data_IF_051500526523
#
_entry.id   IF_051500526523
#
_cell.length_a   1.000
_cell.length_b   1.000
_cell.length_c   1.000
_cell.angle_alpha   90.00
_cell.angle_beta   90.00
_cell.angle_gamma   90.00
#
_symmetry.space_group_name_H-M   'P 1'
#
loop_
_entity.id
_entity.type
_entity.pdbx_description
1 polymer ?
#
# COMPACT_ATOMS: atom_id res chain seq x y z
N UNK A 1 3.44 11.10 -9.93
CA UNK A 1 3.73 10.27 -8.55
C UNK A 1 2.12 11.03 -7.76
N UNK A 2 1.10 9.81 -7.62
CA UNK A 2 -0.17 10.55 -6.83
C UNK A 2 -0.25 9.86 -5.64
N UNK A 3 -0.44 10.64 -4.52
CA UNK A 3 -0.14 11.01 -3.52
C UNK A 3 -2.06 11.33 -2.52
N UNK A 4 -2.33 9.78 -1.99
CA UNK A 4 -3.22 9.86 -1.18
C UNK A 4 -3.35 9.86 0.27
N UNK A 5 -4.70 10.28 0.92
CA UNK A 5 -4.84 10.33 2.43
C UNK A 5 -5.94 10.01 3.03
N UNK A 6 -6.08 10.11 4.34
CA UNK A 6 -6.94 10.85 5.42
C UNK A 6 -7.16 9.82 6.23
N UNK A 7 -8.64 10.07 7.19
CA UNK A 7 -8.77 9.31 8.21
C UNK A 7 -10.01 8.25 7.82
N UNK A 8 -9.62 7.01 8.21
CA UNK A 8 -11.42 6.31 7.79
C UNK A 8 -11.41 6.63 6.53
N UNK A 9 -10.73 6.55 5.39
CA UNK A 9 -11.05 6.57 4.08
C UNK A 9 -11.03 4.94 3.32
N UNK A 10 -12.05 4.71 2.73
CA UNK A 10 -12.56 3.39 1.86
C UNK A 10 -12.54 3.84 0.15
N UNK A 11 -11.01 3.71 -0.55
CA UNK A 11 -10.82 3.99 -1.66
C UNK A 11 -10.71 3.03 -2.73
N UNK A 12 -10.64 2.49 -4.12
CA UNK A 12 -10.29 2.24 -4.82
C UNK A 12 -9.20 2.85 -5.60
N UNK A 13 -8.20 2.53 -6.39
CA UNK A 13 -7.25 3.75 -6.94
C UNK A 13 -6.52 2.72 -8.44
N UNK A 14 -6.72 3.43 -9.85
CA UNK A 14 -5.90 2.89 -10.32
C UNK A 14 -4.10 3.34 -10.28
N UNK A 15 -3.27 1.99 -10.76
CA UNK A 15 -1.60 2.70 -10.87
C UNK A 15 -1.64 1.94 -12.16
N UNK A 16 -0.87 3.15 -12.98
CA UNK A 16 -0.18 2.93 -14.37
C UNK A 16 0.75 3.23 -13.99
N UNK A 17 1.22 2.13 -14.01
CA UNK A 17 3.22 2.06 -13.86
C UNK A 17 3.45 3.24 -13.54
N UNK A 18 3.23 3.50 -12.09
CA UNK A 18 3.63 4.89 -11.23
C UNK A 18 3.66 4.57 -9.84
N UNK A 19 3.72 5.81 -9.75
CA UNK A 19 4.51 5.32 -7.93
C UNK A 19 3.14 5.92 -7.45
N UNK A 20 2.31 5.37 -6.30
CA UNK A 20 1.51 5.91 -5.13
C UNK A 20 1.88 5.90 -4.25
N UNK A 21 1.56 6.87 -3.39
CA UNK A 21 1.40 6.95 -1.99
C UNK A 21 0.61 7.31 -1.12
N UNK A 22 -0.02 5.78 0.19
CA UNK A 22 -1.10 6.04 1.29
C UNK A 22 -0.42 6.12 2.12
N UNK A 23 -1.28 7.36 2.97
CA UNK A 23 -1.01 8.04 3.90
C UNK A 23 -2.25 8.06 5.23
N UNK A 24 -2.13 8.34 6.05
CA UNK A 24 -3.20 8.53 6.84
C UNK A 24 -3.29 7.11 8.16
N UNK A 25 -4.91 7.43 8.58
CA UNK A 25 -5.07 6.61 9.60
C UNK A 25 -6.36 6.14 9.62
N UNK A 26 -6.67 4.65 9.94
CA UNK A 26 -7.89 4.09 9.84
C UNK A 26 -8.48 4.05 8.30
N UNK A 27 -7.42 3.20 7.30
CA UNK A 27 -7.74 3.68 5.87
C UNK A 27 -7.44 2.62 5.10
N UNK A 28 -8.53 1.68 4.35
CA UNK A 28 -8.82 0.49 3.36
C UNK A 28 -8.35 1.44 2.15
N UNK A 29 -7.28 1.05 0.96
CA UNK A 29 -7.48 1.20 0.07
C UNK A 29 -6.99 -0.04 -0.91
N UNK A 30 -7.78 0.17 -2.05
CA UNK A 30 -7.40 -1.21 -2.65
C UNK A 30 -6.83 -0.46 -4.50
N UNK A 31 -5.85 -0.83 -4.86
CA UNK A 31 -5.14 -0.67 -5.79
C UNK A 31 -4.85 -1.59 -7.16
N UNK A 32 -5.38 -1.63 -8.01
CA UNK A 32 -5.73 -1.59 -9.37
C UNK A 32 -4.31 -2.03 -10.32
N UNK A 33 -4.19 -2.34 -11.04
CA UNK A 33 -3.06 -2.30 -12.03
C UNK A 33 -1.67 -2.85 -11.59
N UNK A 34 -0.84 -2.29 -12.47
CA UNK A 34 0.77 -2.39 -11.72
C UNK A 34 1.27 -1.38 -11.26
N UNK A 35 1.81 -1.17 -10.30
CA UNK A 35 2.63 0.03 -8.97
C UNK A 35 4.38 -0.11 -9.86
N UNK A 36 4.68 0.80 -10.69
CA UNK A 36 6.09 0.90 -10.20
C UNK A 36 6.94 0.62 -8.77
N UNK A 37 6.04 1.41 -7.46
CA UNK A 37 6.16 1.34 -6.25
C UNK A 37 4.95 2.08 -5.74
N UNK A 38 4.69 1.38 -4.58
CA UNK A 38 3.51 1.60 -3.66
C UNK A 38 4.53 1.81 -2.43
N UNK A 39 3.81 3.07 -2.17
CA UNK A 39 4.11 3.47 -0.69
C UNK A 39 2.85 3.56 0.46
N UNK A 40 3.35 2.94 1.46
CA UNK A 40 1.92 2.93 2.84
C UNK A 40 2.79 3.39 3.89
N UNK A 41 1.86 4.61 4.48
CA UNK A 41 2.45 4.46 5.51
C UNK A 41 0.92 5.57 6.51
N UNK A 42 1.31 5.05 7.76
CA UNK A 42 0.59 6.05 8.68
C UNK A 42 -0.01 4.43 9.83
N UNK A 43 -1.37 4.63 10.39
CA UNK A 43 -1.93 3.75 11.60
C UNK A 43 -2.69 3.26 11.14
N UNK A 44 -2.88 1.75 11.64
CA UNK A 44 -4.26 1.16 11.61
C UNK A 44 -4.83 1.05 9.84
N UNK A 45 -3.81 1.00 8.78
CA UNK A 45 -3.96 1.22 7.09
C UNK A 45 -4.23 -0.07 6.42
N UNK A 46 -4.92 -0.85 5.55
CA UNK A 46 -5.13 -2.04 5.03
C UNK A 46 -5.04 -1.61 3.83
N UNK A 47 -4.05 -2.21 2.85
CA UNK A 47 -3.95 -2.19 1.17
C UNK A 47 -3.70 -3.37 0.47
N UNK A 48 -4.42 -3.60 -0.40
CA UNK A 48 -4.62 -4.63 -1.43
C UNK A 48 -4.33 -3.76 -2.21
N UNK A 49 -2.98 -4.85 -3.27
CA UNK A 49 -2.56 -4.67 -4.40
C UNK A 49 -2.66 -5.61 -5.52
N UNK A 50 -3.08 -5.41 -6.82
CA UNK A 50 -3.03 -6.40 -7.55
C UNK A 50 -1.74 -6.66 -8.04
N UNK A 51 -0.82 -5.71 -8.43
CA UNK A 51 1.21 -6.22 -8.53
C UNK A 51 1.70 -4.52 -8.23
N UNK A 52 2.97 -4.79 -7.42
CA UNK A 52 3.93 -3.70 -7.86
C UNK A 52 5.19 -4.38 -7.81
N UNK A 53 6.50 -3.66 -8.60
CA UNK A 53 7.96 -3.88 -8.13
C UNK A 53 8.24 -3.73 -6.72
N UNK A 54 7.86 -2.55 -6.20
CA UNK A 54 8.39 -2.45 -4.76
C UNK A 54 7.14 -1.86 -3.89
N UNK A 55 7.19 -2.49 -3.17
CA UNK A 55 6.35 -2.19 -2.06
C UNK A 55 7.19 -1.84 -0.62
N UNK A 56 7.28 -0.70 -0.43
CA UNK A 56 7.22 0.27 1.30
C UNK A 56 6.24 0.58 1.79
N UNK A 57 6.32 -0.59 2.79
CA UNK A 57 5.20 -0.88 3.60
C UNK A 57 5.53 0.01 5.18
N UNK A 58 5.18 0.63 5.98
CA UNK A 58 5.64 1.82 7.15
C UNK A 58 4.60 2.35 7.90
N UNK A 59 5.05 2.59 9.30
CA UNK A 59 4.08 2.86 10.36
C UNK A 59 4.09 2.11 11.65
N UNK A 60 2.25 2.04 11.62
CA UNK A 60 1.85 1.52 12.98
C UNK A 60 0.61 0.67 12.90
N UNK A 61 0.80 -0.71 13.13
CA UNK A 61 -0.15 -1.28 12.80
C UNK A 61 -1.02 -1.49 11.06
N UNK A 62 0.40 -1.34 9.92
CA UNK A 62 -0.35 -1.81 8.53
C UNK A 62 -0.13 -2.92 7.89
N UNK A 63 -1.02 -3.34 7.33
CA UNK A 63 -1.35 -4.11 6.28
C UNK A 63 -1.60 -4.62 5.01
N UNK A 64 -0.16 -5.04 3.92
CA UNK A 64 -0.50 -5.32 2.86
C UNK A 64 -0.38 -6.15 2.25
N UNK A 65 -1.37 -6.51 1.11
CA UNK A 65 -1.94 -7.69 0.37
C UNK A 65 -1.17 -7.67 -1.14
N UNK A 66 -0.86 -8.39 -1.15
CA UNK A 66 -0.73 -8.28 -2.99
C UNK A 66 -0.55 -9.54 -3.76
N UNK A 67 -1.73 -9.29 -4.76
CA UNK A 67 -1.86 -10.43 -5.68
C UNK A 67 -1.08 -10.71 -6.30
N UNK A 68 -0.11 -9.92 -6.92
CA UNK A 68 1.52 -10.92 -8.17
C UNK A 68 2.74 -10.16 -8.12
N UNK A 69 3.13 -10.81 -9.15
CA UNK A 69 4.69 -10.40 -8.77
C UNK A 69 5.31 -10.53 -8.00
N UNK A 70 7.00 -10.11 -8.06
CA UNK A 70 7.57 -10.36 -6.73
C UNK A 70 8.42 -8.67 -6.50
N UNK A 71 7.90 -8.22 -5.52
CA UNK A 71 7.92 -7.35 -5.33
C UNK A 71 8.81 -6.85 -4.45
N UNK A 72 9.48 -6.06 -4.46
CA UNK A 72 11.38 -5.78 -3.33
C UNK A 72 10.10 -4.88 -2.14
N UNK A 73 10.14 -5.83 -1.00
CA UNK A 73 9.88 -5.49 0.22
C UNK A 73 10.04 -4.72 1.11
N UNK A 74 10.01 -3.27 1.41
CA UNK A 74 10.89 -2.33 2.65
C UNK A 74 9.75 -2.33 3.54
N UNK A 75 9.74 -2.75 4.79
CA UNK A 75 9.38 -2.67 6.11
C UNK A 75 9.61 -1.56 7.23
N UNK A 76 8.88 -0.96 7.69
CA UNK A 76 9.56 -0.24 8.48
C UNK A 76 8.15 0.41 9.58
N UNK A 77 8.40 0.62 10.93
CA UNK A 77 7.62 0.53 11.74
C UNK A 77 7.32 -0.57 12.66
N UNK A 78 6.25 -0.25 13.39
CA UNK A 78 6.19 -1.24 14.75
C UNK A 78 4.52 -2.08 13.54
N UNK A 79 4.30 -3.40 13.87
CA UNK A 79 3.24 -4.13 13.28
C UNK A 79 3.06 -4.36 12.11
N UNK A 80 4.19 -3.95 10.56
CA UNK A 80 3.70 -3.86 9.98
C UNK A 80 3.69 -5.20 8.66
N UNK A 81 2.59 -5.80 8.30
CA UNK A 81 3.01 -7.15 7.58
C UNK A 81 2.69 -6.56 5.99
N UNK A 82 3.36 -7.27 5.28
CA UNK A 82 3.44 -7.68 3.96
C UNK A 82 3.11 -8.84 3.50
N UNK A 83 2.21 -9.28 2.92
CA UNK A 83 2.40 -11.09 2.31
C UNK A 83 1.72 -10.98 1.02
N UNK A 84 1.54 -12.09 0.28
CA UNK A 84 0.82 -11.83 -0.83
C UNK A 84 -0.40 -13.07 -0.49
N UNK A 85 -1.29 -13.00 -1.09
CA UNK A 85 -2.58 -13.44 -1.19
C UNK A 85 -3.80 -12.82 -2.19
#
# INVERSE_FOLDING_TARGET
MLSLGGNGRSQTISCNDGTLNLSGNNNTFTVTGHCLRLRVSGNYTHVTVDSADTIDAGGIYTVTIYHAGTPTINKSGIDVTVSQG
#
